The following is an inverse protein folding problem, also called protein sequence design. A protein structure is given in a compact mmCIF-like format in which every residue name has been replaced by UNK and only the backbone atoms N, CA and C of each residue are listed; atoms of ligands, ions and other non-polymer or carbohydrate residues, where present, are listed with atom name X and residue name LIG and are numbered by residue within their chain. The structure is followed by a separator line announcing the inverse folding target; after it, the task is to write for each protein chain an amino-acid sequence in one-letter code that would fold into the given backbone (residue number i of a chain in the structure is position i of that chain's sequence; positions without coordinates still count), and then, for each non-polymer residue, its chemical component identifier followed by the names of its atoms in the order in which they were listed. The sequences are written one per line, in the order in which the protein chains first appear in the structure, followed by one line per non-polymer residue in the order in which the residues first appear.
data_IF_621334308069
#
_entry.id   IF_621334308069
#
_cell.length_a   1.000
_cell.length_b   1.000
_cell.length_c   1.000
_cell.angle_alpha   90.00
_cell.angle_beta   90.00
_cell.angle_gamma   90.00
#
_symmetry.space_group_name_H-M   'P 1'
#
loop_
_entity.id
_entity.type
_entity.pdbx_description
1 polymer ?
#
# COMPACT_ATOMS: atom_id res chain seq x y z
N UNK A 1 -6.37 -7.95 24.09
CA UNK A 1 -6.14 -6.56 24.64
C UNK A 1 -5.06 -6.08 23.67
N UNK A 2 -4.94 -6.66 22.45
CA UNK A 2 -4.40 -5.67 21.17
C UNK A 2 -4.59 -4.45 20.62
N UNK A 3 -5.94 -4.02 21.15
CA UNK A 3 -6.92 -3.25 20.24
C UNK A 3 -6.32 -1.87 20.45
N UNK A 4 -6.00 -1.83 21.99
CA UNK A 4 -5.42 -0.35 22.52
C UNK A 4 -4.33 -0.10 21.98
N UNK A 5 -3.76 -1.14 21.98
CA UNK A 5 -2.04 -0.65 21.74
C UNK A 5 -1.80 -0.50 20.44
N UNK A 6 -2.37 -1.04 19.28
CA UNK A 6 -2.44 -0.35 18.07
C UNK A 6 -3.20 0.78 17.59
N UNK A 7 -4.36 1.28 18.76
CA UNK A 7 -4.78 2.62 18.83
C UNK A 7 -3.75 3.53 19.08
N UNK A 8 -3.23 3.06 20.42
CA UNK A 8 -2.33 4.48 20.50
C UNK A 8 -0.30 4.38 19.30
N UNK A 9 -0.20 3.36 18.86
CA UNK A 9 0.79 3.43 17.95
C UNK A 9 0.03 4.44 16.82
N UNK A 10 -1.06 4.19 16.32
CA UNK A 10 -1.62 5.22 15.07
C UNK A 10 -1.95 6.10 15.83
N UNK A 11 -2.14 6.91 16.97
CA UNK A 11 -2.37 8.45 17.21
C UNK A 11 -1.31 8.66 17.27
N UNK A 12 -0.14 8.24 18.02
CA UNK A 12 1.16 9.01 18.19
C UNK A 12 1.91 8.97 16.26
N UNK A 13 2.02 7.77 15.70
CA UNK A 13 1.92 7.94 14.30
C UNK A 13 1.16 8.96 13.33
N UNK A 14 -0.24 9.22 13.39
CA UNK A 14 -0.78 10.55 12.68
C UNK A 14 -0.59 11.96 13.71
N UNK A 15 -0.39 11.83 15.28
CA UNK A 15 -0.13 13.54 15.79
C UNK A 15 1.56 13.74 15.47
N UNK A 16 2.61 12.75 15.19
CA UNK A 16 3.49 13.55 15.36
C UNK A 16 4.34 14.18 14.24
N UNK A 17 5.75 14.97 14.01
CA UNK A 17 5.92 15.55 12.87
C UNK A 17 5.60 14.84 12.00
N UNK A 18 5.06 13.42 11.46
CA UNK A 18 5.15 13.26 10.35
C UNK A 18 3.66 13.03 9.87
N UNK A 19 2.71 13.10 11.28
CA UNK A 19 1.21 12.90 10.72
C UNK A 19 0.49 13.46 9.58
N UNK A 20 1.37 14.66 9.23
CA UNK A 20 0.08 14.96 7.70
C UNK A 20 0.66 14.37 6.33
N UNK A 21 2.13 13.40 6.46
CA UNK A 21 2.51 12.88 5.65
C UNK A 21 1.70 11.47 5.03
N UNK A 22 1.50 10.67 6.90
CA UNK A 22 0.73 9.37 6.86
C UNK A 22 -0.58 9.78 7.04
N UNK A 23 -1.43 10.90 7.50
CA UNK A 23 -2.26 10.85 7.08
C UNK A 23 -2.69 11.21 5.27
N UNK A 24 -1.82 12.16 4.15
CA UNK A 24 -1.56 11.86 2.89
C UNK A 24 -1.90 10.55 2.41
N UNK A 25 -0.84 9.65 3.05
CA UNK A 25 -0.78 8.81 2.59
C UNK A 25 -1.68 7.42 2.88
N UNK A 26 -2.16 7.70 3.58
CA UNK A 26 -3.73 6.61 4.63
C UNK A 26 -4.94 7.19 3.36
N UNK A 27 -4.84 8.52 2.92
CA UNK A 27 -5.72 8.48 1.81
C UNK A 27 -6.55 7.23 1.58
N UNK A 28 -7.70 7.15 1.40
CA UNK A 28 -8.06 5.96 0.26
C UNK A 28 -7.71 5.83 -1.00
N UNK A 29 -7.08 6.67 -1.28
CA UNK A 29 -7.22 7.07 -3.34
C UNK A 29 -5.41 7.28 -3.78
N UNK A 30 -4.84 7.20 -2.42
CA UNK A 30 -3.25 7.66 -2.27
C UNK A 30 -2.75 6.34 -3.18
N UNK A 31 -1.70 6.84 -4.21
CA UNK A 31 -0.85 6.23 -5.07
C UNK A 31 -0.50 4.81 -4.29
N UNK A 32 0.04 4.95 -2.96
CA UNK A 32 0.75 3.91 -2.25
C UNK A 32 -0.22 2.67 -1.48
N UNK A 33 -1.63 3.58 -1.26
CA UNK A 33 -2.96 2.88 -0.55
C UNK A 33 -3.30 1.81 -1.74
N UNK A 34 -3.38 2.49 -3.10
CA UNK A 34 -3.92 1.80 -4.31
C UNK A 34 -2.81 0.35 -4.01
N UNK A 35 -1.25 0.92 -4.13
CA UNK A 35 -0.54 -0.36 -4.54
C UNK A 35 -0.09 -1.24 -3.16
N UNK A 36 -0.54 -0.60 -2.15
CA UNK A 36 -0.44 -1.60 -1.11
C UNK A 36 -2.00 -2.66 -0.82
N UNK A 37 -2.87 -2.43 -1.67
CA UNK A 37 -3.92 -3.17 -1.46
C UNK A 37 -3.87 -4.37 -2.49
N UNK A 38 -2.93 -3.74 -4.07
CA UNK A 38 -2.68 -5.15 -4.23
C UNK A 38 -1.62 -5.95 -4.20
N UNK A 39 -0.29 -5.51 -3.41
CA UNK A 39 0.68 -5.88 -2.71
C UNK A 39 -0.11 -6.97 -1.73
N UNK A 40 -1.21 -6.72 -1.18
CA UNK A 40 -1.72 -7.69 -0.02
C UNK A 40 -2.50 -9.14 -1.05
N UNK A 41 -3.51 -8.41 -1.63
CA UNK A 41 -4.16 -9.50 -2.73
C UNK A 41 -3.02 -10.56 -3.35
N UNK A 42 -1.94 -9.88 -3.91
CA UNK A 42 -0.84 -10.79 -4.44
C UNK A 42 -0.48 -12.09 -3.56
N UNK A 43 -0.33 -11.37 -2.13
CA UNK A 43 0.50 -12.37 -1.22
C UNK A 43 -0.70 -13.17 -1.27
N UNK A 44 -2.08 -13.16 -0.98
CA UNK A 44 -2.70 -13.74 -0.49
C UNK A 44 -3.60 -15.23 -1.61
N UNK A 45 -3.03 -14.64 -3.23
CA UNK A 45 -3.17 -15.52 -4.01
C UNK A 45 -2.16 -15.54 -4.67
N UNK A 46 -0.88 -16.12 -4.33
CA UNK A 46 0.22 -16.45 -4.74
C UNK A 46 -0.01 -17.77 -5.48
N UNK A 47 -0.68 -18.39 -5.73
CA UNK A 47 -0.96 -19.61 -6.19
C UNK A 47 -1.44 -20.03 -7.42
N UNK A 48 -2.30 -19.10 -7.96
CA UNK A 48 -3.06 -18.52 -8.67
C UNK A 48 -2.38 -18.30 -10.18
N UNK A 49 -3.20 -18.63 -11.35
CA UNK A 49 -2.44 -18.51 -12.84
C UNK A 49 -3.02 -16.98 -13.37
N UNK A 50 -2.34 -15.84 -13.72
CA UNK A 50 -2.52 -14.37 -14.56
C UNK A 50 -3.24 -13.61 -12.62
N UNK A 51 -1.90 -13.40 -12.24
CA UNK A 51 -2.30 -12.36 -10.72
C UNK A 51 -1.99 -10.91 -11.56
N UNK A 52 -1.59 -10.70 -12.57
CA UNK A 52 -0.98 -9.44 -12.91
C UNK A 52 -2.19 -8.49 -13.33
N UNK A 53 -3.03 -8.75 -13.95
CA UNK A 53 -4.46 -8.35 -14.63
C UNK A 53 -5.39 -7.93 -13.35
N UNK A 54 -5.60 -8.85 -12.43
CA UNK A 54 -6.31 -8.79 -11.60
C UNK A 54 -5.86 -7.79 -10.53
N UNK A 55 -4.64 -7.96 -10.15
CA UNK A 55 -3.77 -6.50 -9.52
C UNK A 55 -3.87 -5.33 -10.03
N UNK A 56 -3.75 -5.17 -11.24
CA UNK A 56 -4.23 -3.85 -12.10
C UNK A 56 -5.61 -3.48 -11.77
N UNK A 57 -6.05 -4.55 -12.01
CA UNK A 57 -8.09 -3.95 -11.31
C UNK A 57 -8.47 -3.26 -10.13
N UNK A 58 -7.44 -4.03 -8.93
CA UNK A 58 -7.34 -4.13 -7.95
C UNK A 58 -6.96 -2.59 -7.22
N UNK A 59 -5.66 -2.42 -8.05
CA UNK A 59 -4.83 -0.71 -7.43
C UNK A 59 -6.20 0.26 -8.24
N UNK A 60 -6.58 -0.22 -9.36
CA UNK A 60 -7.45 0.95 -10.05
C UNK A 60 -6.87 1.57 -10.59
N UNK A 61 -5.80 1.25 -11.43
CA UNK A 61 -5.02 2.00 -12.29
C UNK A 61 -4.27 1.01 -13.58
N UNK A 62 -3.67 2.09 -14.73
CA UNK A 62 -3.54 1.27 -15.83
C UNK A 62 -2.39 0.65 -15.72
N UNK A 63 -2.02 -0.35 -16.39
CA UNK A 63 -1.02 -1.37 -16.22
C UNK A 63 -0.02 -0.77 -16.32
N UNK A 64 0.40 0.61 -16.73
CA UNK A 64 1.77 1.10 -17.10
C UNK A 64 1.37 1.95 -15.78
N UNK A 65 1.08 2.78 -15.50
CA UNK A 65 0.98 3.44 -14.04
C UNK A 65 1.20 2.62 -12.86
N UNK A 66 0.34 0.93 -12.99
CA UNK A 66 0.66 -0.03 -11.87
C UNK A 66 2.68 -0.37 -11.99
N UNK A 67 2.92 -0.91 -12.81
CA UNK A 67 4.09 -0.83 -13.14
C UNK A 67 5.06 -0.45 -12.52
N UNK A 68 5.20 1.23 -12.83
CA UNK A 68 6.03 2.44 -12.71
C UNK A 68 5.84 2.24 -10.36
N UNK A 69 4.99 2.52 -10.45
CA UNK A 69 4.36 2.50 -8.77
C UNK A 69 4.57 1.24 -8.24
N UNK A 70 4.28 -0.10 -8.78
CA UNK A 70 4.70 -1.38 -8.04
C UNK A 70 6.17 -0.95 -8.01
N UNK A 71 6.89 -0.81 -8.80
CA UNK A 71 8.90 -1.28 -9.04
C UNK A 71 9.21 -0.10 -7.80
N UNK A 72 8.84 1.23 -8.40
CA UNK A 72 9.29 2.29 -7.16
C UNK A 72 9.06 1.88 -5.77
N UNK A 73 7.91 1.24 -5.54
CA UNK A 73 7.55 1.16 -4.12
C UNK A 73 8.15 -0.47 -3.83
N UNK A 74 8.38 -1.19 -4.31
CA UNK A 74 8.58 -2.82 -4.16
C UNK A 74 10.25 -2.99 -4.45
N UNK A 75 11.15 -1.97 -4.77
CA UNK A 75 12.25 -2.23 -5.12
C UNK A 75 12.96 -1.32 -3.76
N UNK A 76 13.92 -2.29 -3.24
CA UNK A 76 14.64 -1.81 -2.08
C UNK A 76 15.43 -0.27 -2.28
N UNK A 77 15.68 0.63 -1.36
CA UNK A 77 16.07 1.81 -1.85
C UNK A 77 17.58 1.27 -2.15
N UNK A 78 18.11 1.97 -3.05
CA UNK A 78 19.52 1.54 -3.57
C UNK A 78 20.44 1.90 -2.75
N UNK A 79 21.63 1.45 -2.44
CA UNK A 79 22.37 1.23 -1.15
C UNK A 79 22.95 2.39 -1.54
#
# INVERSE_FOLDING_TARGET
MAPITIREILYRLLTGPGGGFIRHMARADSRLNQIARAIVWIKTHFRESCRIEQAVGIAGMSRSAFHLHFKAITTPSPP
#
